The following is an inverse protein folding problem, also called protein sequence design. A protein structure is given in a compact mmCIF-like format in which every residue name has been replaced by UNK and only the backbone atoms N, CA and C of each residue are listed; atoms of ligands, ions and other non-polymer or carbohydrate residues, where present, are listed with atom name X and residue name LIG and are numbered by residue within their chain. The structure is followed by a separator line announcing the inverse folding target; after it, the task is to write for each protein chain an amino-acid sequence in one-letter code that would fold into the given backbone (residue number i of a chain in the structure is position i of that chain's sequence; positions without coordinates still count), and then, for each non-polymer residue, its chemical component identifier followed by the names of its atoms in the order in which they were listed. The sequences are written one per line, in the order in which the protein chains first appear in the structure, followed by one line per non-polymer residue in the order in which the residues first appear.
data_IF_164889907818
#
_entry.id   IF_164889907818
#
_cell.length_a   1.000
_cell.length_b   1.000
_cell.length_c   1.000
_cell.angle_alpha   90.00
_cell.angle_beta   90.00
_cell.angle_gamma   90.00
#
_symmetry.space_group_name_H-M   'P 1'
#
loop_
_entity.id
_entity.type
_entity.pdbx_description
1 polymer ?
#
# COMPACT_ATOMS: atom_id res chain seq x y z
N UNK A 1 4.54 32.58 5.08
CA UNK A 1 4.95 31.88 6.56
C UNK A 1 3.90 31.24 7.06
N UNK A 2 2.76 32.20 8.13
CA UNK A 2 1.63 31.02 8.55
C UNK A 2 1.30 30.19 7.46
N UNK A 3 0.43 29.99 6.43
CA UNK A 3 0.37 29.41 5.73
C UNK A 3 1.20 28.20 5.34
N UNK A 4 1.96 28.66 4.84
CA UNK A 4 3.11 27.33 4.55
C UNK A 4 3.41 26.29 5.67
N UNK A 5 3.62 27.38 6.86
CA UNK A 5 3.99 26.38 8.48
C UNK A 5 2.90 25.94 8.78
N UNK A 6 1.73 25.69 8.39
CA UNK A 6 0.09 25.60 8.66
C UNK A 6 0.13 23.74 7.80
N UNK A 7 0.94 23.89 6.98
CA UNK A 7 1.07 22.14 6.22
C UNK A 7 2.79 21.65 7.32
N UNK A 8 2.08 20.13 8.00
CA UNK A 8 2.97 19.38 8.22
C UNK A 8 4.49 18.62 7.60
N UNK A 9 4.08 18.81 5.99
CA UNK A 9 5.29 18.57 5.35
C UNK A 9 5.94 19.56 4.95
N UNK A 10 5.66 20.35 5.00
CA UNK A 10 6.49 21.91 4.53
C UNK A 10 6.82 22.73 5.76
N UNK A 11 6.28 22.42 6.87
CA UNK A 11 7.01 22.80 8.46
C UNK A 11 8.42 22.09 8.84
N UNK A 12 8.13 20.70 8.25
CA UNK A 12 9.30 19.98 8.63
C UNK A 12 10.71 20.28 8.00
N UNK A 13 10.68 20.89 6.78
CA UNK A 13 11.78 21.12 6.16
C UNK A 13 12.27 22.34 6.80
N UNK A 14 13.58 22.54 7.56
CA UNK A 14 14.21 23.92 8.14
C UNK A 14 14.78 24.83 7.30
N UNK A 15 14.29 26.15 7.39
CA UNK A 15 14.40 27.11 6.27
C UNK A 15 15.01 28.63 7.08
N UNK A 16 16.06 29.20 6.79
CA UNK A 16 15.90 30.19 7.46
C UNK A 16 15.05 31.56 6.26
N UNK A 17 15.65 32.81 6.21
CA UNK A 17 14.35 34.47 5.45
C UNK A 17 15.11 34.94 5.53
N UNK A 18 15.95 35.38 4.05
CA UNK A 18 16.70 36.54 4.03
C UNK A 18 15.96 38.04 3.20
N UNK A 19 15.56 38.76 3.73
CA UNK A 19 14.60 40.01 3.76
C UNK A 19 15.75 41.15 3.17
N UNK A 20 17.30 40.36 3.45
CA UNK A 20 18.13 42.33 3.27
C UNK A 20 18.11 43.06 1.51
N UNK A 21 17.79 44.38 1.83
CA UNK A 21 17.85 45.21 0.83
C UNK A 21 19.25 44.73 -0.18
N UNK A 22 20.50 44.31 0.24
CA UNK A 22 21.30 44.18 -0.27
C UNK A 22 21.55 42.76 -0.52
N UNK A 23 20.72 41.91 -0.39
CA UNK A 23 20.87 40.41 -0.95
C UNK A 23 21.33 40.24 -2.01
N UNK A 24 22.50 39.49 -2.41
CA UNK A 24 22.68 39.36 -3.73
C UNK A 24 21.80 37.94 -4.32
N UNK A 25 21.56 37.43 -3.67
CA UNK A 25 20.31 36.22 -4.36
C UNK A 25 19.21 36.35 -4.46
N UNK A 26 18.62 37.87 -3.69
CA UNK A 26 17.49 37.91 -3.95
C UNK A 26 16.96 38.24 -5.39
N UNK A 27 16.04 37.79 -5.67
CA UNK A 27 15.48 37.78 -7.69
C UNK A 27 14.94 39.41 -7.48
N UNK A 28 15.66 39.92 -8.91
CA UNK A 28 15.10 41.27 -9.10
C UNK A 28 13.71 41.16 -9.26
N UNK A 29 13.37 40.18 -10.32
CA UNK A 29 11.28 40.30 -10.83
C UNK A 29 10.72 39.37 -10.48
N UNK A 30 11.12 38.53 -9.71
CA UNK A 30 10.68 37.16 -8.87
C UNK A 30 10.30 37.77 -7.42
N UNK A 31 9.64 36.94 -6.85
CA UNK A 31 9.46 36.62 -5.14
C UNK A 31 10.33 36.54 -3.94
N UNK A 32 10.68 34.88 -4.95
CA UNK A 32 12.17 34.06 -3.81
C UNK A 32 12.77 33.20 -4.87
N UNK A 33 13.88 33.00 -4.28
CA UNK A 33 15.07 32.09 -4.68
C UNK A 33 15.41 31.26 -3.50
N UNK A 34 15.63 30.01 -3.63
CA UNK A 34 16.25 28.95 -2.70
C UNK A 34 17.50 28.94 -2.66
N UNK A 35 18.36 28.14 -1.62
CA UNK A 35 19.66 28.33 -1.71
C UNK A 35 20.15 26.41 -1.16
N UNK A 36 21.49 26.80 -1.01
CA UNK A 36 21.51 25.25 -0.66
C UNK A 36 21.82 25.14 0.86
N UNK A 37 21.76 26.31 1.78
CA UNK A 37 21.88 26.66 3.12
C UNK A 37 20.40 26.25 3.94
N UNK A 38 19.70 26.63 2.92
CA UNK A 38 18.37 26.53 3.67
C UNK A 38 17.57 27.83 3.72
N UNK A 39 18.24 28.90 2.73
CA UNK A 39 17.27 30.01 3.04
C UNK A 39 16.98 30.63 1.70
N UNK A 40 15.64 31.42 2.38
CA UNK A 40 14.87 31.93 1.01
C UNK A 40 15.17 33.44 0.87
N UNK A 41 15.59 33.73 0.15
CA UNK A 41 16.30 34.97 -0.78
C UNK A 41 14.82 35.48 -1.35
N UNK A 42 14.05 36.36 -0.54
CA UNK A 42 12.93 36.92 -1.11
C UNK A 42 12.98 38.46 -1.16
N UNK A 43 12.51 38.78 -2.09
CA UNK A 43 12.20 39.91 -3.12
C UNK A 43 11.66 41.30 -1.44
N UNK A 44 12.54 42.08 -1.40
CA UNK A 44 12.25 42.99 -0.37
C UNK A 44 11.65 44.16 -0.18
N UNK A 45 10.96 44.39 -1.43
CA UNK A 45 9.72 45.33 -2.04
C UNK A 45 8.67 45.18 -2.51
N UNK A 46 8.64 43.71 -2.72
CA UNK A 46 7.76 43.19 -4.16
C UNK A 46 6.49 42.65 -3.30
N UNK A 47 5.25 43.66 -3.85
CA UNK A 47 4.35 43.47 -3.13
C UNK A 47 3.05 42.61 -3.85
N UNK A 48 2.86 41.41 -3.63
CA UNK A 48 1.47 40.16 -3.78
C UNK A 48 0.84 39.75 -3.12
N UNK A 49 -0.20 39.06 -3.28
CA UNK A 49 -1.62 38.81 -2.36
C UNK A 49 -0.72 37.92 -1.82
N UNK A 50 -0.97 37.49 -0.18
CA UNK A 50 -0.43 36.40 0.72
C UNK A 50 -0.47 34.65 -0.08
N UNK A 51 -1.84 34.83 -0.67
CA UNK A 51 -2.26 33.43 -1.57
C UNK A 51 -0.71 33.29 -2.44
N UNK A 52 -0.17 34.00 -3.38
CA UNK A 52 0.85 33.83 -4.14
C UNK A 52 2.35 33.96 -3.50
N UNK A 53 2.34 34.51 -2.33
CA UNK A 53 3.53 34.56 -1.15
C UNK A 53 3.54 32.86 -0.31
N UNK A 54 2.32 32.38 -0.47
CA UNK A 54 2.22 31.02 0.10
C UNK A 54 3.19 30.07 -1.06
N UNK A 55 1.92 30.55 -2.23
CA UNK A 55 2.53 29.42 -3.17
C UNK A 55 3.83 29.59 -3.71
N UNK A 56 4.50 30.91 -3.66
CA UNK A 56 6.16 31.11 -4.46
C UNK A 56 7.05 30.21 -2.30
N UNK A 57 6.51 30.83 -1.52
CA UNK A 57 7.08 30.50 -0.35
C UNK A 57 7.29 28.66 -0.36
N UNK A 58 6.15 28.07 -0.55
CA UNK A 58 6.06 26.38 -0.77
C UNK A 58 6.78 25.80 -2.17
N UNK A 59 6.65 26.47 -2.88
CA UNK A 59 7.76 26.08 -3.78
C UNK A 59 9.17 26.28 -4.18
N UNK A 60 9.56 27.24 -3.67
CA UNK A 60 10.56 27.21 -2.76
C UNK A 60 11.20 26.06 -1.47
N UNK A 61 10.51 26.09 -0.65
CA UNK A 61 10.76 24.90 0.35
C UNK A 61 10.69 23.11 -0.43
N UNK A 62 9.90 23.34 -0.93
CA UNK A 62 9.54 21.82 -1.89
C UNK A 62 11.15 21.73 -2.75
N UNK A 63 11.89 23.15 -3.63
CA UNK A 63 13.14 22.59 -4.00
C UNK A 63 14.17 22.29 -3.38
N UNK A 64 13.99 22.50 -1.64
CA UNK A 64 14.78 21.73 -0.70
C UNK A 64 14.26 20.29 -0.31
N UNK A 65 12.85 20.43 -0.27
CA UNK A 65 12.65 18.96 0.04
C UNK A 65 12.33 17.80 -0.65
N UNK A 66 12.77 18.23 -1.79
CA UNK A 66 12.90 17.02 -3.27
C UNK A 66 14.61 17.03 -3.83
N UNK A 67 15.42 18.03 -2.81
CA UNK A 67 16.82 18.05 -3.38
C UNK A 67 17.47 18.39 -4.42
N UNK A 68 16.78 19.29 -4.64
CA UNK A 68 17.29 20.18 -6.11
C UNK A 68 18.11 21.13 -5.41
N UNK A 69 18.15 21.62 -4.58
CA UNK A 69 19.04 22.26 -3.90
C UNK A 69 19.96 21.85 -2.28
N UNK A 70 20.74 20.29 -2.71
CA UNK A 70 20.89 19.80 -1.16
C UNK A 70 22.32 20.43 -0.88
N UNK A 71 22.55 20.47 0.53
CA UNK A 71 23.49 21.41 1.50
C UNK A 71 24.48 19.86 1.14
N UNK A 72 25.90 20.23 0.80
CA UNK A 72 26.87 19.34 0.50
C UNK A 72 28.04 19.89 0.33
N UNK A 73 29.36 19.43 1.07
CA UNK A 73 30.88 19.82 0.77
C UNK A 73 31.31 19.97 -0.54
N UNK A 74 31.78 21.07 -0.91
CA UNK A 74 33.06 20.77 -2.22
C UNK A 74 31.73 21.80 -3.39
N UNK A 75 32.47 21.58 -4.59
CA UNK A 75 31.92 22.67 -5.67
C UNK A 75 31.18 20.99 -6.24
N UNK A 76 30.20 22.48 -6.70
CA UNK A 76 28.77 21.61 -7.64
C UNK A 76 28.53 22.15 -8.82
N UNK A 77 28.32 20.95 -10.25
CA UNK A 77 27.64 21.63 -11.21
C UNK A 77 26.30 22.41 -11.19
N UNK A 78 26.33 23.81 -11.35
CA UNK A 78 25.55 23.95 -11.90
C UNK A 78 24.24 23.35 -12.98
N UNK A 79 23.01 23.47 -12.68
CA UNK A 79 22.09 22.70 -13.26
C UNK A 79 22.16 23.43 -14.79
N UNK A 80 22.02 23.10 -16.24
CA UNK A 80 21.47 23.64 -16.94
C UNK A 80 20.26 24.30 -16.94
N UNK A 81 19.35 25.28 -17.71
CA UNK A 81 17.87 25.62 -18.02
C UNK A 81 17.17 24.66 -18.27
N UNK A 82 17.60 23.40 -18.78
CA UNK A 82 16.68 22.16 -18.69
C UNK A 82 16.13 21.31 -17.47
N UNK A 83 17.16 21.10 -17.12
CA UNK A 83 17.01 20.81 -15.67
C UNK A 83 16.41 21.87 -14.41
N UNK A 84 16.74 22.78 -14.35
CA UNK A 84 16.09 23.90 -13.51
C UNK A 84 14.51 23.93 -14.18
N UNK A 85 14.17 23.68 -15.46
CA UNK A 85 12.87 23.72 -15.51
C UNK A 85 11.76 22.46 -15.17
N UNK A 86 12.90 21.40 -15.53
CA UNK A 86 12.00 20.18 -15.27
C UNK A 86 11.38 19.96 -13.99
N UNK A 87 12.79 20.86 -12.87
CA UNK A 87 12.33 20.54 -10.99
C UNK A 87 11.73 21.39 -11.11
N UNK A 88 11.24 22.78 -11.64
CA UNK A 88 10.01 23.73 -11.50
C UNK A 88 8.83 22.95 -11.98
N UNK A 89 8.80 22.44 -12.79
CA UNK A 89 7.57 21.78 -13.32
C UNK A 89 7.15 20.48 -12.45
N UNK A 90 8.56 19.92 -12.11
CA UNK A 90 8.10 18.64 -10.75
C UNK A 90 7.21 19.47 -9.44
N UNK A 91 8.08 20.37 -9.15
CA UNK A 91 7.52 20.78 -8.05
C UNK A 91 6.06 21.37 -8.35
N UNK A 92 5.72 22.21 -9.43
CA UNK A 92 4.55 23.04 -9.14
C UNK A 92 3.41 21.74 -9.77
N UNK A 93 3.70 20.83 -9.99
CA UNK A 93 2.97 19.68 -10.24
C UNK A 93 2.58 18.78 -9.17
N UNK A 94 3.63 18.96 -8.32
CA UNK A 94 3.06 18.46 -6.62
C UNK A 94 2.05 19.34 -6.11
N UNK A 95 2.64 20.77 -6.23
CA UNK A 95 1.81 22.01 -5.26
C UNK A 95 0.59 22.20 -5.97
N UNK A 96 0.16 21.31 -7.33
CA UNK A 96 -0.99 21.35 -7.70
C UNK A 96 -1.98 20.48 -6.87
N UNK A 97 -1.38 19.58 -6.43
CA UNK A 97 -1.97 18.39 -5.46
C UNK A 97 -1.15 18.86 -4.38
N UNK A 98 -1.17 19.67 -3.74
CA UNK A 98 -0.31 20.03 -2.58
C UNK A 98 -1.32 21.50 -2.11
N UNK A 99 -2.46 21.72 -2.13
CA UNK A 99 -2.67 22.81 -2.35
C UNK A 99 -2.17 24.05 -0.82
N UNK A 100 -0.98 24.65 -1.32
CA UNK A 100 -1.04 25.70 -0.39
C UNK A 100 -0.66 27.24 -1.07
N UNK A 101 -1.55 28.41 -0.63
CA UNK A 101 -1.97 29.47 -1.54
C UNK A 101 -2.64 28.97 -2.85
N UNK A 102 -2.03 30.23 -4.00
CA UNK A 102 -2.72 30.37 -5.31
C UNK A 102 -1.55 29.76 -6.22
N UNK A 103 -2.09 29.27 -7.29
CA UNK A 103 -1.16 28.85 -8.43
C UNK A 103 -1.22 30.55 -8.42
N UNK A 104 -0.13 30.93 -9.22
CA UNK A 104 0.17 32.36 -9.84
C UNK A 104 -0.36 32.18 -11.60
N UNK A 105 -1.14 33.38 -12.42
CA UNK A 105 -1.48 33.51 -13.15
C UNK A 105 -1.18 32.81 -14.50
N UNK A 106 0.11 33.67 -14.53
CA UNK A 106 1.31 32.98 -15.72
C UNK A 106 2.17 31.77 -15.69
N UNK A 107 1.18 30.30 -14.57
CA UNK A 107 1.99 29.30 -14.55
C UNK A 107 0.45 28.09 -15.41
N UNK A 108 1.12 27.51 -15.83
CA UNK A 108 -0.03 26.73 -16.23
C UNK A 108 -0.48 25.79 -15.63
N UNK A 109 -1.79 25.44 -15.94
CA UNK A 109 -3.16 24.89 -15.40
C UNK A 109 -2.48 23.04 -15.34
N UNK A 110 -1.49 22.88 -15.51
CA UNK A 110 -1.44 21.51 -16.04
C UNK A 110 -0.02 21.26 -16.43
N UNK A 111 0.94 20.37 -15.99
CA UNK A 111 2.13 19.75 -15.92
C UNK A 111 1.92 18.51 -16.61
N UNK A 112 3.01 18.52 -17.54
CA UNK A 112 3.67 17.05 -18.23
C UNK A 112 4.39 15.73 -17.02
N UNK A 113 3.90 14.75 -17.30
CA UNK A 113 3.81 13.37 -16.56
C UNK A 113 5.36 13.31 -17.03
N UNK A 114 6.39 12.58 -16.20
CA UNK A 114 7.25 12.08 -16.15
C UNK A 114 8.18 12.45 -15.14
N UNK A 115 9.72 11.48 -14.68
CA UNK A 115 10.52 12.26 -14.24
C UNK A 115 11.24 13.54 -14.51
N UNK A 116 12.26 14.22 -13.65
CA UNK A 116 13.13 15.51 -14.31
C UNK A 116 14.12 14.96 -15.02
N UNK A 117 14.55 13.93 -15.08
CA UNK A 117 15.86 13.62 -15.71
C UNK A 117 15.43 13.16 -17.17
N UNK A 118 14.25 12.88 -17.53
CA UNK A 118 13.73 12.16 -18.84
C UNK A 118 12.90 13.56 -19.32
N UNK A 119 12.35 14.28 -18.74
CA UNK A 119 12.00 15.54 -18.93
C UNK A 119 12.42 16.68 -19.11
N UNK A 120 14.19 17.01 -18.86
CA UNK A 120 14.99 17.58 -19.27
C UNK A 120 16.16 17.15 -21.08
N UNK A 121 15.91 15.66 -20.43
CA UNK A 121 16.63 14.90 -21.62
C UNK A 121 16.01 15.27 -22.69
N UNK A 122 14.36 15.40 -22.78
CA UNK A 122 13.95 15.24 -23.88
C UNK A 122 13.72 16.81 -24.15
N UNK A 123 13.51 17.93 -23.57
CA UNK A 123 13.76 19.56 -24.19
C UNK A 123 14.85 19.83 -24.66
N UNK A 124 16.55 19.24 -23.65
CA UNK A 124 17.70 19.23 -24.53
C UNK A 124 17.65 19.21 -26.05
N UNK A 125 16.81 17.55 -26.61
CA UNK A 125 17.02 17.17 -27.84
C UNK A 125 15.70 18.42 -28.96
N UNK A 126 14.98 18.74 -28.01
CA UNK A 126 13.32 18.79 -28.68
C UNK A 126 13.59 20.23 -28.68
N UNK A 127 14.09 20.88 -27.90
CA UNK A 127 13.38 22.76 -27.24
C UNK A 127 12.62 22.86 -25.92
N UNK A 128 13.17 23.80 -25.39
CA UNK A 128 12.19 23.62 -24.04
C UNK A 128 10.99 24.35 -24.45
N UNK A 129 9.69 24.16 -23.84
CA UNK A 129 8.60 24.81 -24.17
C UNK A 129 8.85 25.97 -23.62
N UNK A 130 7.63 27.17 -24.60
CA UNK A 130 7.92 28.67 -23.66
C UNK A 130 6.67 28.80 -22.23
N UNK A 131 6.06 28.30 -22.04
CA UNK A 131 5.06 27.75 -20.85
C UNK A 131 5.99 27.47 -19.13
N UNK A 132 7.32 26.42 -19.90
CA UNK A 132 8.37 26.02 -18.93
C UNK A 132 9.40 27.04 -18.60
N UNK A 133 9.63 27.45 -19.65
CA UNK A 133 11.16 28.73 -19.65
C UNK A 133 10.91 29.42 -18.19
N UNK A 134 9.81 29.95 -17.53
CA UNK A 134 10.01 30.87 -16.17
C UNK A 134 8.45 30.01 -15.30
N UNK A 135 8.98 28.71 -15.25
CA UNK A 135 7.98 28.12 -14.32
C UNK A 135 8.43 28.33 -12.82
N UNK A 136 9.97 28.37 -12.81
CA UNK A 136 10.00 29.31 -11.28
C UNK A 136 9.02 30.61 -10.39
N UNK A 137 10.16 30.75 -9.73
CA UNK A 137 9.64 31.72 -8.45
C UNK A 137 10.33 32.85 -8.25
N UNK A 138 11.70 32.89 -9.49
CA UNK A 138 12.06 33.97 -9.09
C UNK A 138 12.46 34.85 -10.87
N UNK A 139 11.46 34.74 -11.58
CA UNK A 139 11.18 35.67 -12.58
C UNK A 139 11.59 35.12 -13.67
N UNK A 140 12.66 35.90 -13.93
CA UNK A 140 13.46 34.92 -15.35
C UNK A 140 14.73 34.95 -14.99
N UNK A 141 15.51 34.68 -13.66
CA UNK A 141 16.49 33.62 -12.96
C UNK A 141 16.19 32.70 -12.81
N UNK A 142 16.95 32.32 -12.54
CA UNK A 142 17.09 30.87 -11.35
C UNK A 142 16.77 30.95 -10.22
N UNK A 143 15.72 30.26 -9.79
CA UNK A 143 15.07 30.08 -8.27
C UNK A 143 15.91 29.03 -7.05
N UNK A 144 16.52 28.55 -7.75
CA UNK A 144 17.28 27.52 -7.28
C UNK A 144 18.98 27.52 -7.34
N UNK A 145 19.46 28.60 -6.28
CA UNK A 145 20.84 28.83 -5.81
C UNK A 145 21.83 27.56 -5.31
N UNK A 146 22.78 26.61 -5.96
CA UNK A 146 23.72 26.09 -5.13
C UNK A 146 24.72 26.33 -4.84
N UNK A 147 25.24 26.66 -3.41
CA UNK A 147 26.00 26.17 -2.94
C UNK A 147 26.76 25.75 -1.79
N UNK A 148 27.98 25.94 -2.34
CA UNK A 148 28.92 25.29 -1.43
C UNK A 148 28.62 24.94 0.39
N UNK A 149 28.49 23.73 1.11
CA UNK A 149 28.03 23.95 2.30
C UNK A 149 29.47 24.30 3.17
N UNK A 150 29.80 25.13 3.65
CA UNK A 150 30.57 25.79 4.80
C UNK A 150 30.29 26.08 6.49
N UNK A 151 28.96 24.95 6.58
CA UNK A 151 28.74 25.02 7.85
C UNK A 151 30.02 24.24 8.86
N UNK A 152 30.34 24.19 10.10
CA UNK A 152 30.95 23.30 10.63
C UNK A 152 30.22 21.76 11.49
N UNK A 153 28.65 21.56 11.15
CA UNK A 153 28.04 20.43 11.44
C UNK A 153 27.89 19.54 9.82
N UNK A 154 27.37 18.87 10.37
CA UNK A 154 27.09 17.75 8.95
C UNK A 154 25.80 18.29 8.62
N UNK A 155 25.90 18.80 7.31
CA UNK A 155 24.32 18.94 6.38
C UNK A 155 23.14 19.05 6.24
N UNK A 156 22.61 19.38 6.64
CA UNK A 156 21.26 19.12 6.70
C UNK A 156 20.30 18.08 6.24
N UNK A 157 19.94 17.25 6.26
CA UNK A 157 18.96 16.46 4.58
C UNK A 157 18.00 17.22 5.08
N UNK A 158 17.05 17.83 3.82
CA UNK A 158 15.69 18.37 4.06
C UNK A 158 15.26 17.59 2.92
N UNK A 159 15.55 16.69 2.21
CA UNK A 159 14.83 15.83 1.78
C UNK A 159 14.52 14.58 2.26
N UNK A 160 15.26 13.63 3.79
CA UNK A 160 14.66 12.84 4.03
C UNK A 160 14.34 13.36 5.18
N UNK A 161 13.98 14.50 5.89
CA UNK A 161 13.06 15.76 6.38
C UNK A 161 11.67 15.59 5.70
N UNK A 162 11.78 16.04 4.82
CA UNK A 162 10.40 15.89 3.82
C UNK A 162 9.63 14.88 3.67
N UNK A 163 10.11 13.75 3.01
CA UNK A 163 9.70 12.17 3.03
C UNK A 163 9.38 11.90 4.48
N UNK A 164 10.23 11.89 5.32
CA UNK A 164 9.16 11.35 6.75
C UNK A 164 8.49 12.38 7.22
N UNK A 165 8.38 13.61 6.77
CA UNK A 165 6.94 14.33 7.36
C UNK A 165 5.80 13.97 6.50
N UNK A 166 6.23 14.24 4.83
CA UNK A 166 5.40 13.59 4.49
C UNK A 166 4.31 12.26 4.70
N UNK A 167 5.17 11.62 4.96
CA UNK A 167 4.95 9.79 5.03
C UNK A 167 3.94 10.10 6.62
N UNK A 168 4.61 10.81 7.39
CA UNK A 168 3.48 10.69 8.77
C UNK A 168 2.60 11.65 8.28
N UNK A 169 2.26 12.54 7.00
CA UNK A 169 0.85 13.12 7.17
C UNK A 169 -0.42 12.26 6.45
N UNK A 170 0.35 11.64 6.01
CA UNK A 170 -0.43 10.57 5.05
C UNK A 170 -0.93 10.08 5.78
N UNK A 171 -0.48 9.49 6.60
CA UNK A 171 -0.49 7.97 7.75
C UNK A 171 -1.43 8.86 8.92
N UNK A 172 -1.21 10.22 8.79
CA UNK A 172 -2.15 10.64 10.55
C UNK A 172 -3.83 11.09 9.19
N UNK A 173 -3.55 11.56 8.10
CA UNK A 173 -5.01 11.78 7.46
C UNK A 173 -5.83 9.97 6.94
N UNK A 174 -4.88 9.27 7.04
CA UNK A 174 -5.98 7.94 7.23
C UNK A 174 -6.11 7.44 8.34
N UNK A 175 -5.39 8.33 9.53
CA UNK A 175 -6.20 8.01 10.73
C UNK A 175 -7.12 8.44 11.08
N UNK A 176 -7.33 9.29 10.56
CA UNK A 176 -8.37 10.74 10.99
C UNK A 176 -9.30 10.27 9.97
N UNK A 177 -9.18 10.00 8.48
CA UNK A 177 -10.68 9.60 7.48
C UNK A 177 -11.19 8.09 8.19
N UNK A 178 -10.17 7.13 8.90
CA UNK A 178 -10.59 5.95 9.52
C UNK A 178 -11.29 6.42 11.36
N UNK A 179 -11.55 7.26 11.41
CA UNK A 179 -11.61 7.96 12.68
C UNK A 179 -11.25 7.92 13.77
N UNK A 180 -9.64 7.52 13.40
CA UNK A 180 -9.05 7.07 14.95
C UNK A 180 -8.28 8.19 15.21
N UNK A 181 -8.44 9.24 14.73
CA UNK A 181 -7.67 11.05 15.52
C UNK A 181 -8.60 11.52 15.18
N UNK A 182 -8.40 12.83 16.07
CA UNK A 182 -9.12 13.90 16.02
C UNK A 182 -8.94 15.03 14.80
N UNK A 183 -7.97 15.34 14.92
CA UNK A 183 -6.93 16.27 14.36
C UNK A 183 -5.53 15.82 13.82
N UNK A 184 -4.82 16.48 12.64
CA UNK A 184 -3.43 15.69 12.16
C UNK A 184 -2.56 15.80 13.16
N UNK A 185 -2.35 16.42 14.46
CA UNK A 185 -1.17 16.87 14.97
C UNK A 185 -1.73 15.92 16.64
N UNK A 186 -3.44 15.60 16.52
CA UNK A 186 -3.49 14.60 17.96
C UNK A 186 -2.67 13.41 18.28
N UNK A 187 -3.02 12.94 19.87
CA UNK A 187 -2.19 11.06 19.73
C UNK A 187 -2.73 10.78 19.13
N UNK A 188 -2.21 9.84 18.26
CA UNK A 188 -3.02 8.30 18.22
C UNK A 188 -3.02 7.31 18.98
N UNK A 189 -4.53 7.09 18.78
CA UNK A 189 -4.57 5.79 19.65
C UNK A 189 -3.26 4.55 19.84
N UNK A 190 -3.41 4.25 20.74
CA UNK A 190 -1.79 3.36 20.80
C UNK A 190 -2.37 2.25 20.32
N UNK A 191 -1.79 1.79 19.07
CA UNK A 191 -2.43 0.85 18.24
C UNK A 191 -1.76 -0.89 18.66
N UNK A 192 -2.71 -1.61 19.01
CA UNK A 192 -2.57 -2.96 19.88
C UNK A 192 -1.96 -3.57 18.02
N UNK A 193 -0.55 -4.58 18.37
CA UNK A 193 0.31 -5.48 17.60
C UNK A 193 -0.82 -5.82 16.69
N UNK A 194 -2.08 -6.43 16.66
CA UNK A 194 -2.69 -6.67 15.57
C UNK A 194 -3.03 -5.53 14.47
N UNK A 195 -3.25 -4.32 15.00
CA UNK A 195 -3.58 -3.20 14.42
C UNK A 195 -2.97 -2.83 13.09
N UNK A 196 -1.31 -2.97 13.90
CA UNK A 196 -0.07 -2.59 13.55
C UNK A 196 0.41 -3.90 12.37
N UNK A 197 -0.19 -4.84 12.56
CA UNK A 197 -0.33 -5.78 11.68
C UNK A 197 -1.56 -5.43 10.67
N UNK A 198 -2.36 -5.63 10.46
CA UNK A 198 -3.11 -4.94 9.19
C UNK A 198 -2.82 -3.85 8.21
N UNK A 199 -2.44 -2.38 9.40
CA UNK A 199 -2.02 -1.43 8.50
C UNK A 199 -0.33 -1.95 7.91
N UNK A 200 0.03 -2.48 8.44
CA UNK A 200 1.58 -2.91 7.38
C UNK A 200 0.84 -3.73 5.88
N UNK A 201 -0.04 -4.42 6.06
CA UNK A 201 -0.82 -5.35 4.35
C UNK A 201 -1.18 -4.31 3.93
N UNK A 202 -1.72 -3.04 4.51
CA UNK A 202 -2.36 -1.80 3.60
C UNK A 202 -1.68 -1.05 3.24
N UNK A 203 -0.46 -1.44 3.83
CA UNK A 203 0.90 0.25 3.26
C UNK A 203 1.44 -0.87 2.27
N UNK A 204 2.14 -2.11 2.82
CA UNK A 204 3.04 -2.20 2.58
C UNK A 204 3.49 -4.14 1.61
N UNK A 205 2.19 -4.34 1.42
CA UNK A 205 2.22 -5.66 1.32
C UNK A 205 0.70 -5.91 -0.35
N UNK A 206 1.11 -5.43 -1.65
CA UNK A 206 -0.01 -5.29 -2.42
C UNK A 206 -0.45 -6.12 -2.95
N UNK A 207 -0.56 -7.73 -2.54
CA UNK A 207 -1.14 -8.99 -2.69
C UNK A 207 -1.87 -8.44 -2.10
N UNK A 208 -2.40 -8.23 -0.65
CA UNK A 208 -3.46 -8.50 0.14
C UNK A 208 -3.78 -6.74 0.98
N UNK A 209 -3.12 -6.08 -0.01
CA UNK A 209 -3.33 -4.48 0.93
C UNK A 209 -4.69 -4.14 0.32
N UNK A 210 -5.56 -4.48 -0.83
CA UNK A 210 -6.65 -4.23 -1.07
C UNK A 210 -8.13 -5.02 0.20
N UNK A 211 -7.87 -6.04 0.46
CA UNK A 211 -8.86 -7.23 1.16
C UNK A 211 -8.51 -6.51 2.28
N UNK A 212 -7.31 -6.08 2.63
CA UNK A 212 -6.86 -5.93 4.50
C UNK A 212 -7.50 -4.74 4.80
N UNK A 213 -7.33 -3.79 3.52
CA UNK A 213 -8.06 -2.46 3.87
C UNK A 213 -9.67 -2.13 3.85
N UNK A 214 -10.33 -3.69 3.51
CA UNK A 214 -11.77 -3.66 4.08
C UNK A 214 -12.11 -4.56 4.44
N UNK A 215 -10.98 -5.03 5.33
CA UNK A 215 -11.41 -6.06 6.20
C UNK A 215 -11.68 -5.22 7.75
N UNK A 216 -12.89 -5.54 8.58
CA UNK A 216 -13.18 -5.24 9.75
C UNK A 216 -12.18 -6.52 11.09
N UNK A 217 -11.45 -5.79 11.59
CA UNK A 217 -11.14 -6.22 12.68
C UNK A 217 -11.70 -6.13 14.35
N UNK A 218 -12.28 -7.63 14.48
CA UNK A 218 -13.53 -7.67 16.28
C UNK A 218 -12.22 -8.49 16.60
N UNK A 219 -12.32 -8.08 18.07
CA UNK A 219 -10.89 -8.24 18.87
C UNK A 219 -11.81 -8.19 20.34
N UNK A 220 -12.86 -9.18 20.56
CA UNK A 220 -13.83 -8.82 22.07
C UNK A 220 -13.35 -10.40 22.26
N UNK A 221 -13.00 -10.39 23.41
CA UNK A 221 -13.26 -11.99 24.61
C UNK A 221 -14.05 -12.47 24.86
N UNK A 222 -15.47 -11.86 25.47
CA UNK A 222 -16.48 -12.42 25.07
C UNK A 222 -16.89 -13.37 24.19
N UNK A 223 -16.92 -12.85 22.96
CA UNK A 223 -17.41 -13.37 21.56
C UNK A 223 -16.00 -14.46 21.29
N UNK A 224 -14.81 -14.01 21.55
CA UNK A 224 -13.86 -14.94 20.73
C UNK A 224 -14.45 -16.40 21.93
N UNK A 225 -14.56 -16.26 23.45
CA UNK A 225 -14.91 -17.16 24.58
C UNK A 225 -16.20 -18.10 23.79
N UNK A 226 -17.00 -17.50 23.50
CA UNK A 226 -18.50 -17.86 23.01
C UNK A 226 -18.93 -18.72 22.05
N UNK A 227 -17.92 -18.16 21.17
CA UNK A 227 -17.62 -19.12 19.67
C UNK A 227 -16.35 -20.20 19.32
N UNK A 228 -15.38 -20.21 20.78
CA UNK A 228 -14.09 -21.11 20.82
C UNK A 228 -13.02 -20.84 20.09
N UNK A 229 -12.60 -19.12 19.79
CA UNK A 229 -11.91 -18.80 19.12
C UNK A 229 -10.31 -18.88 20.19
N UNK A 230 -9.44 -19.37 19.81
CA UNK A 230 -8.30 -19.83 20.29
C UNK A 230 -7.49 -18.50 20.40
N UNK A 231 -7.38 -18.18 18.69
CA UNK A 231 -6.41 -17.15 18.21
C UNK A 231 -7.06 -16.43 17.38
N UNK A 232 -7.36 -16.90 15.96
CA UNK A 232 -8.38 -15.74 15.05
C UNK A 232 -9.35 -16.48 14.55
N UNK A 233 -10.24 -16.51 13.95
CA UNK A 233 -11.29 -17.15 12.79
C UNK A 233 -11.54 -15.89 11.79
N UNK A 234 -12.39 -16.02 10.93
CA UNK A 234 -12.29 -15.07 9.91
C UNK A 234 -13.91 -15.64 9.05
N UNK A 235 -14.56 -14.49 9.21
CA UNK A 235 -16.21 -14.52 8.31
C UNK A 235 -15.97 -13.91 6.89
N UNK A 236 -15.74 -14.63 6.21
CA UNK A 236 -16.01 -13.66 4.68
C UNK A 236 -17.17 -13.32 4.30
N UNK A 237 -18.18 -13.77 4.27
CA UNK A 237 -19.54 -12.78 4.08
C UNK A 237 -19.71 -11.85 4.80
N UNK A 238 -18.93 -11.69 6.45
CA UNK A 238 -19.32 -10.53 7.15
C UNK A 238 -17.97 -9.29 6.41
N UNK A 239 -17.03 -9.88 6.26
CA UNK A 239 -15.71 -9.03 5.79
C UNK A 239 -15.12 -9.03 7.08
N UNK A 240 -15.22 -9.51 7.83
CA UNK A 240 -14.77 -9.95 9.98
C UNK A 240 -13.69 -10.59 10.12
N UNK A 241 -12.32 -10.14 10.65
CA UNK A 241 -11.72 -11.53 11.06
C UNK A 241 -11.93 -11.01 12.76
N UNK A 242 -12.25 -12.04 13.06
CA UNK A 242 -12.41 -12.14 14.56
C UNK A 242 -11.33 -12.71 15.91
N UNK A 243 -10.57 -11.73 16.62
CA UNK A 243 -9.18 -12.18 17.30
C UNK A 243 -9.63 -12.56 18.93
N UNK A 244 -8.67 -13.08 19.49
CA UNK A 244 -8.80 -13.60 20.78
C UNK A 244 -7.60 -12.25 21.32
N UNK A 245 -8.03 -11.62 22.36
CA UNK A 245 -7.62 -10.06 22.13
C UNK A 245 -6.36 -10.75 24.06
N UNK A 246 -6.91 -11.85 24.59
CA UNK A 246 -6.16 -12.65 25.49
C UNK A 246 -4.97 -13.07 25.23
N UNK A 247 -4.98 -13.64 23.98
CA UNK A 247 -3.32 -13.84 23.34
C UNK A 247 -2.21 -12.92 23.02
N UNK A 248 -0.92 -13.09 23.00
CA UNK A 248 -0.12 -12.26 22.97
C UNK A 248 0.86 -12.90 22.16
N UNK A 249 1.54 -12.33 20.84
CA UNK A 249 1.96 -12.03 19.63
C UNK A 249 2.38 -11.01 19.67
N UNK A 250 3.71 -11.60 19.17
CA UNK A 250 4.75 -10.04 18.30
C UNK A 250 3.56 -9.90 17.09
N UNK A 251 4.65 -8.56 16.47
CA UNK A 251 4.26 -7.95 15.17
C UNK A 251 4.14 -8.53 14.27
N UNK A 252 4.90 -9.91 14.48
CA UNK A 252 5.44 -10.24 13.14
C UNK A 252 4.66 -11.64 13.05
N UNK A 253 4.10 -11.97 14.70
CA UNK A 253 3.42 -13.68 14.70
C UNK A 253 2.04 -12.92 14.13
N UNK A 254 1.44 -11.77 15.02
CA UNK A 254 0.14 -10.99 14.13
C UNK A 254 0.10 -10.82 12.40
N UNK A 255 1.22 -10.19 12.07
CA UNK A 255 1.42 -10.40 10.45
C UNK A 255 0.85 -11.59 10.05
N UNK A 256 1.69 -12.96 10.48
CA UNK A 256 1.66 -14.62 9.71
C UNK A 256 -0.21 -14.77 10.16
N UNK A 257 -0.64 -14.55 11.54
CA UNK A 257 -2.05 -14.80 11.50
C UNK A 257 -2.81 -14.22 11.10
N UNK A 258 -2.63 -12.90 10.41
CA UNK A 258 -3.35 -12.18 9.82
C UNK A 258 -3.50 -12.55 8.29
N UNK A 259 -2.28 -12.44 7.82
CA UNK A 259 -2.23 -13.48 6.23
C UNK A 259 -2.62 -14.17 6.14
N UNK A 260 -2.59 -15.26 7.04
CA UNK A 260 -3.73 -16.49 7.13
C UNK A 260 -5.26 -16.44 6.87
N UNK A 261 -5.98 -15.88 7.47
CA UNK A 261 -6.90 -15.21 7.61
C UNK A 261 -7.36 -14.44 6.42
N UNK A 262 -6.59 -13.68 5.69
CA UNK A 262 -7.00 -12.94 5.01
C UNK A 262 -6.76 -14.02 3.78
N UNK A 263 -5.89 -14.64 3.91
CA UNK A 263 -6.02 -15.83 2.48
C UNK A 263 -7.05 -16.94 2.37
N UNK A 264 -7.14 -17.34 4.03
CA UNK A 264 -8.62 -18.24 3.95
C UNK A 264 -10.17 -17.30 3.27
N UNK A 265 -9.91 -15.92 3.26
CA UNK A 265 -11.41 -15.16 2.70
C UNK A 265 -11.15 -15.37 1.19
N UNK A 266 -9.79 -14.71 1.24
CA UNK A 266 -9.79 -14.21 -0.36
C UNK A 266 -9.48 -14.98 -1.40
N UNK A 267 -9.41 -16.44 -1.04
CA UNK A 267 -9.04 -17.63 -1.90
C UNK A 267 -10.21 -18.63 -1.68
N UNK A 268 -11.70 -18.23 -0.96
CA UNK A 268 -13.08 -18.44 -0.60
C UNK A 268 -12.74 -19.84 -0.33
N UNK A 269 -11.57 -20.67 0.82
CA UNK A 269 -12.16 -21.54 1.05
C UNK A 269 -12.91 -22.61 2.05
N UNK A 270 -13.91 -21.58 2.46
CA UNK A 270 -15.10 -21.72 2.73
C UNK A 270 -16.71 -22.75 1.51
N UNK A 271 -16.32 -21.79 0.27
CA UNK A 271 -17.19 -22.28 -0.56
C UNK A 271 -16.53 -23.43 -1.72
N UNK A 272 -14.77 -23.50 -1.84
CA UNK A 272 -14.27 -24.14 -2.18
C UNK A 272 -14.41 -25.71 -1.54
N UNK A 273 -14.87 -25.72 0.03
CA UNK A 273 -14.80 -27.05 0.49
C UNK A 273 -15.75 -28.51 -0.68
N UNK A 274 -16.98 -27.62 -0.98
CA UNK A 274 -18.11 -28.34 -2.33
C UNK A 274 -18.64 -29.55 -0.65
N UNK A 275 -18.75 -30.42 -1.28
CA UNK A 275 -19.16 -31.78 -0.25
C UNK A 275 -17.80 -32.55 0.87
N UNK A 276 -16.60 -31.76 0.64
CA UNK A 276 -16.03 -32.37 1.54
C UNK A 276 -16.37 -32.30 2.78
N UNK A 277 -15.60 -33.29 3.90
CA UNK A 277 -15.34 -32.91 5.56
C UNK A 277 -14.73 -31.33 5.55
N UNK A 278 -15.96 -30.34 6.29
CA UNK A 278 -15.54 -28.70 6.29
C UNK A 278 -14.31 -28.65 6.82
N UNK A 279 -14.37 -29.45 8.27
CA UNK A 279 -12.79 -29.37 9.44
C UNK A 279 -11.70 -29.90 8.83
N UNK A 280 -11.64 -31.44 8.10
CA UNK A 280 -11.05 -31.94 7.49
C UNK A 280 -9.88 -30.84 6.01
N UNK A 281 -10.97 -29.98 5.39
CA UNK A 281 -10.36 -29.28 4.32
C UNK A 281 -9.89 -28.26 4.71
N UNK A 282 -10.65 -27.11 5.94
CA UNK A 282 -9.51 -26.57 6.40
C UNK A 282 -8.60 -26.92 6.86
N UNK A 283 -8.24 -27.93 7.41
CA UNK A 283 -6.90 -28.39 7.81
C UNK A 283 -5.89 -28.57 6.59
N UNK A 284 -6.77 -28.94 5.57
CA UNK A 284 -5.71 -28.57 4.31
C UNK A 284 -5.47 -27.24 3.90
N UNK A 285 -6.15 -26.03 3.76
CA UNK A 285 -5.96 -25.12 3.21
C UNK A 285 -5.42 -24.73 4.31
N UNK A 286 -5.17 -24.82 5.56
CA UNK A 286 -3.91 -24.41 6.78
C UNK A 286 -3.03 -25.15 6.25
N UNK A 287 -1.99 -26.33 5.69
CA UNK A 287 -0.56 -26.81 5.25
C UNK A 287 -0.31 -25.89 4.24
N UNK A 288 -1.45 -25.22 3.39
CA UNK A 288 -1.20 -24.92 1.99
C UNK A 288 -0.70 -23.60 2.81
N UNK A 289 -1.56 -22.44 3.37
CA UNK A 289 -1.77 -21.20 3.86
C UNK A 289 -0.29 -21.06 4.36
N UNK A 290 0.23 -21.60 5.20
CA UNK A 290 1.49 -21.65 5.95
C UNK A 290 2.33 -21.47 5.33
N UNK A 291 2.26 -22.71 4.78
CA UNK A 291 3.54 -23.38 3.86
C UNK A 291 3.96 -21.87 2.94
N UNK A 292 2.89 -21.28 2.75
CA UNK A 292 2.88 -19.98 1.57
C UNK A 292 3.45 -19.15 2.13
N UNK A 293 3.03 -18.99 3.23
CA UNK A 293 3.44 -17.50 3.85
C UNK A 293 4.20 -17.58 4.73
N UNK A 294 5.23 -18.77 4.83
CA UNK A 294 6.52 -19.33 5.40
C UNK A 294 7.45 -18.99 4.17
N UNK A 295 7.45 -19.17 2.96
CA UNK A 295 7.99 -19.04 1.54
C UNK A 295 8.09 -17.64 1.27
N UNK A 296 7.06 -17.05 1.22
CA UNK A 296 6.91 -15.53 1.03
C UNK A 296 7.63 -14.94 2.27
N UNK A 297 7.79 -15.43 3.73
CA UNK A 297 8.48 -14.54 4.76
C UNK A 297 7.57 -13.78 5.15
N UNK A 298 6.31 -13.96 5.34
CA UNK A 298 5.34 -13.02 5.80
C UNK A 298 4.80 -13.11 6.95
N UNK A 299 5.42 -12.60 8.12
CA UNK A 299 5.49 -12.83 9.14
C UNK A 299 6.73 -13.55 10.16
N UNK A 300 6.01 -14.13 11.17
CA UNK A 300 6.79 -15.52 11.96
C UNK A 300 5.40 -16.14 12.35
N UNK A 301 5.68 -17.03 11.47
CA UNK A 301 4.99 -18.26 12.44
C UNK A 301 4.91 -18.68 13.67
N UNK A 302 3.57 -18.66 14.29
CA UNK A 302 3.93 -18.71 15.82
C UNK A 302 3.87 -20.24 16.05
N UNK A 303 4.46 -20.59 17.27
CA UNK A 303 4.21 -22.18 17.94
C UNK A 303 3.33 -22.65 17.54
N UNK A 304 2.77 -23.88 16.60
CA UNK A 304 1.98 -24.88 16.95
C UNK A 304 0.93 -24.92 16.03
N UNK A 305 1.00 -24.21 14.87
CA UNK A 305 0.75 -24.36 13.80
C UNK A 305 0.55 -25.49 12.39
N UNK A 306 -0.05 -25.38 11.83
CA UNK A 306 -0.16 -26.68 10.74
C UNK A 306 0.94 -26.22 10.00
N UNK A 307 2.32 -27.06 9.73
CA UNK A 307 2.99 -27.01 8.86
C UNK A 307 3.91 -28.38 8.09
N UNK A 308 4.21 -28.66 6.95
CA UNK A 308 4.49 -29.77 7.12
C UNK A 308 5.59 -30.00 5.30
N UNK A 309 6.69 -29.22 5.01
CA UNK A 309 7.60 -29.17 3.92
C UNK A 309 7.19 -30.36 3.35
N UNK A 310 7.20 -31.17 3.25
CA UNK A 310 6.91 -32.66 2.03
C UNK A 310 5.18 -32.52 1.44
N UNK A 311 4.25 -31.41 2.13
CA UNK A 311 3.30 -31.11 1.37
C UNK A 311 3.49 -29.93 0.79
N UNK A 312 4.42 -28.95 0.23
CA UNK A 312 4.94 -28.03 -0.64
C UNK A 312 4.74 -28.22 -1.87
N UNK A 313 3.98 -27.13 -2.76
CA UNK A 313 3.22 -27.52 -3.78
C UNK A 313 2.23 -28.17 -4.35
N UNK A 314 1.45 -28.70 -3.41
CA UNK A 314 0.52 -29.04 -3.49
C UNK A 314 -0.86 -28.37 -3.35
N UNK A 315 -2.21 -28.72 -3.89
CA UNK A 315 -3.26 -27.95 -4.02
C UNK A 315 -3.88 -28.18 -2.45
N UNK A 316 -4.82 -27.68 -1.96
CA UNK A 316 -5.64 -27.90 -0.86
C UNK A 316 -6.47 -29.25 -0.80
N UNK A 317 -7.07 -29.22 -2.08
CA UNK A 317 -7.44 -30.82 -2.39
C UNK A 317 -6.61 -31.97 -2.32
N UNK A 318 -5.69 -32.13 -3.11
CA UNK A 318 -4.94 -33.08 -2.75
C UNK A 318 -4.39 -33.14 -1.57
N UNK A 319 -4.16 -32.14 -0.79
CA UNK A 319 -3.47 -32.03 0.77
C UNK A 319 -4.97 -33.16 1.79
N UNK A 320 -6.18 -32.44 1.31
CA UNK A 320 -7.06 -33.15 2.10
C UNK A 320 -7.00 -34.23 1.74
N UNK A 321 -7.02 -35.36 0.63
CA UNK A 321 -7.20 -36.44 -0.26
C UNK A 321 -6.06 -37.32 0.79
N UNK A 322 -4.60 -36.54 0.69
CA UNK A 322 -3.97 -37.56 1.61
C UNK A 322 -4.21 -37.49 3.10
N UNK A 323 -4.94 -35.86 3.66
CA UNK A 323 -5.56 -36.47 5.29
C UNK A 323 -6.55 -37.38 5.72
N UNK A 324 -7.62 -37.51 4.59
CA UNK A 324 -8.76 -37.98 4.54
C UNK A 324 -8.35 -39.89 4.93
N UNK A 325 -7.08 -40.01 4.24
CA UNK A 325 -6.99 -41.79 4.66
C UNK A 325 -6.49 -41.71 6.40
N UNK A 326 -6.30 -41.19 7.30
CA UNK A 326 -6.49 -41.28 8.33
C UNK A 326 -7.29 -40.38 9.75
N UNK A 327 -8.47 -40.17 9.36
CA UNK A 327 -9.63 -39.22 10.11
C UNK A 327 -8.96 -39.08 12.11
N UNK A 328 -8.85 -40.42 12.50
CA UNK A 328 -8.35 -40.16 13.88
C UNK A 328 -7.41 -39.58 14.56
N UNK A 329 -6.25 -39.14 13.30
CA UNK A 329 -5.18 -38.34 13.12
C UNK A 329 -5.74 -36.94 13.01
N UNK A 330 -6.13 -36.63 12.30
CA UNK A 330 -6.61 -35.43 11.66
C UNK A 330 -7.45 -34.66 12.32
N UNK A 331 -8.44 -35.08 13.70
CA UNK A 331 -9.08 -34.72 15.00
C UNK A 331 -8.86 -34.14 16.16
N UNK A 332 -7.39 -34.40 16.07
CA UNK A 332 -6.80 -33.75 16.83
C UNK A 332 -5.34 -32.70 16.74
N UNK A 333 -6.10 -32.30 15.57
CA UNK A 333 -5.26 -31.14 14.33
C UNK A 333 -5.97 -30.12 15.18
N UNK A 334 -5.05 -28.53 15.36
CA UNK A 334 -5.46 -27.37 15.58
C UNK A 334 -5.97 -26.72 14.85
N UNK A 335 -6.53 -25.82 14.38
CA UNK A 335 -6.53 -24.61 13.63
C UNK A 335 -6.26 -23.36 14.56
N UNK A 336 -6.17 -21.95 13.80
CA UNK A 336 -5.82 -20.56 14.60
C UNK A 336 -7.17 -21.19 15.55
N UNK A 337 -8.34 -21.21 15.16
CA UNK A 337 -9.67 -20.93 15.89
C UNK A 337 -9.55 -22.20 17.15
N UNK A 338 -9.20 -22.76 16.85
CA UNK A 338 -8.90 -23.99 17.82
C UNK A 338 -9.09 -25.40 17.27
N UNK A 339 -8.68 -26.47 18.17
CA UNK A 339 -8.71 -28.24 18.25
C UNK A 339 -9.80 -28.31 17.54
N UNK A 340 -10.14 -29.14 16.49
CA UNK A 340 -11.47 -29.62 16.06
C UNK A 340 -12.50 -28.80 15.24
N UNK A 341 -12.10 -27.67 15.20
CA UNK A 341 -12.87 -26.48 14.67
C UNK A 341 -11.93 -25.96 13.39
N UNK A 342 -12.67 -25.17 12.18
CA UNK A 342 -12.42 -24.41 11.41
C UNK A 342 -11.98 -23.28 11.17
N UNK A 343 -10.85 -22.30 10.89
CA UNK A 343 -11.15 -20.68 10.57
C UNK A 343 -11.95 -20.19 10.13
N UNK A 344 -12.63 -20.75 9.05
CA UNK A 344 -13.99 -20.12 8.64
C UNK A 344 -14.99 -20.44 9.17
N UNK A 345 -15.79 -19.38 9.45
CA UNK A 345 -17.09 -19.02 10.63
C UNK A 345 -18.16 -19.04 9.12
N UNK A 346 -19.00 -19.99 9.40
CA UNK A 346 -20.44 -20.28 8.48
C UNK A 346 -21.33 -19.72 8.92
N UNK A 347 -21.31 -18.15 9.48
CA UNK A 347 -22.27 -17.05 9.59
C UNK A 347 -21.69 -16.22 10.73
N UNK A 348 -22.06 -15.00 10.37
CA UNK A 348 -21.57 -13.69 10.95
C UNK A 348 -21.86 -13.70 11.95
N UNK A 349 -21.05 -13.07 13.05
CA UNK A 349 -21.63 -13.53 15.01
C UNK A 349 -22.05 -11.61 15.20
N UNK A 350 -22.38 -10.84 14.63
CA UNK A 350 -22.75 -9.70 15.06
C UNK A 350 -24.36 -9.82 13.48
N UNK A 351 -24.94 -7.98 13.60
CA UNK A 351 -25.87 -8.41 13.40
C UNK A 351 -25.35 -7.71 11.73
N UNK A 352 -26.58 -7.97 10.84
CA UNK A 352 -26.29 -8.18 9.33
C UNK A 352 -25.73 -6.89 8.97
N UNK A 353 -24.84 -6.45 8.34
CA UNK A 353 -24.13 -5.47 7.83
C UNK A 353 -24.73 -4.91 6.53
N UNK A 354 -24.27 -3.74 5.85
CA UNK A 354 -24.65 -3.17 4.64
C UNK A 354 -24.43 -4.49 3.35
N UNK A 355 -25.29 -4.47 2.84
CA UNK A 355 -25.00 -5.46 1.66
C UNK A 355 -23.53 -5.36 0.56
N UNK A 356 -22.71 -5.89 0.53
CA UNK A 356 -21.97 -5.74 0.11
C UNK A 356 -21.30 -6.99 -0.65
N UNK A 357 -21.15 -6.72 -2.15
CA UNK A 357 -20.61 -8.17 -2.56
C UNK A 357 -19.04 -8.32 -2.11
N UNK A 358 -19.02 -8.74 -1.34
CA UNK A 358 -17.85 -8.93 -0.74
C UNK A 358 -16.90 -10.37 -1.64
N UNK A 359 -17.86 -11.18 -2.09
CA UNK A 359 -17.16 -12.54 -3.07
C UNK A 359 -15.99 -11.45 -4.73
N UNK A 360 -17.17 -10.62 -5.24
CA UNK A 360 -16.91 -9.67 -6.11
C UNK A 360 -15.58 -8.57 -5.11
N UNK A 361 -15.93 -8.12 -4.43
CA UNK A 361 -14.57 -7.51 -3.58
C UNK A 361 -13.02 -8.73 -3.33
N UNK A 362 -13.56 -9.73 -2.38
CA UNK A 362 -12.20 -10.86 -2.63
C UNK A 362 -11.18 -10.63 -4.08
N UNK A 363 -12.57 -11.12 -4.68
CA UNK A 363 -11.54 -11.29 -6.03
C UNK A 363 -10.80 -10.87 -6.92
N UNK A 364 -11.81 -9.40 -6.68
CA UNK A 364 -10.92 -8.39 -7.17
C UNK A 364 -9.69 -7.67 -6.62
N UNK A 365 -9.86 -7.76 -5.08
CA UNK A 365 -8.62 -7.58 -4.55
C UNK A 365 -7.41 -8.47 -4.76
N UNK A 366 -7.46 -9.65 -5.27
CA UNK A 366 -6.43 -10.68 -5.36
C UNK A 366 -5.97 -10.26 -6.62
N UNK A 367 -6.91 -9.87 -7.86
CA UNK A 367 -6.47 -10.10 -8.93
C UNK A 367 -5.56 -8.52 -9.01
N UNK A 368 -5.75 -7.62 -8.53
CA UNK A 368 -5.23 -6.48 -8.60
C UNK A 368 -4.30 -6.17 -7.83
N UNK A 369 -4.18 -6.94 -6.47
CA UNK A 369 -2.79 -7.45 -5.77
C UNK A 369 -1.75 -7.95 -6.59
N UNK A 370 -2.11 -9.48 -7.24
CA UNK A 370 -1.25 -9.64 -7.97
C UNK A 370 -0.72 -8.59 -9.22
N UNK A 371 -1.39 -8.31 -10.04
CA UNK A 371 -1.41 -7.18 -10.54
C UNK A 371 -0.13 -6.48 -10.77
N UNK A 372 -0.10 -5.77 -9.12
CA UNK A 372 0.68 -4.86 -8.76
C UNK A 372 1.63 -5.33 -8.29
N UNK A 373 1.86 -6.73 -7.41
CA UNK A 373 2.80 -7.13 -7.24
C UNK A 373 4.11 -7.32 -8.15
N UNK A 374 3.30 -7.99 -9.35
CA UNK A 374 4.33 -8.24 -10.62
C UNK A 374 4.91 -7.47 -11.02
N UNK A 375 4.09 -6.17 -11.26
CA UNK A 375 4.84 -5.11 -12.11
C UNK A 375 5.43 -3.96 -11.08
N UNK A 376 5.73 -4.36 -10.09
CA UNK A 376 6.85 -3.72 -9.12
C UNK A 376 7.99 -5.00 -8.63
N UNK A 377 7.74 -5.80 -9.26
CA UNK A 377 8.66 -6.84 -8.21
C UNK A 377 9.02 -6.88 -7.21
N UNK A 378 7.87 -7.10 -6.33
CA UNK A 378 7.78 -7.11 -4.86
C UNK A 378 7.94 -8.35 -4.59
N UNK A 379 9.36 -9.17 -4.45
CA UNK A 379 9.27 -10.45 -3.76
C UNK A 379 8.88 -11.34 -4.45
N UNK A 380 9.24 -12.84 -3.78
CA UNK A 380 8.82 -14.00 -4.23
C UNK A 380 7.21 -14.02 -3.50
N UNK A 381 6.26 -15.10 -5.00
CA UNK A 381 5.28 -15.35 -4.47
C UNK A 381 5.42 -17.20 -5.14
N UNK A 382 4.70 -18.10 -4.65
CA UNK A 382 4.85 -19.43 -4.76
C UNK A 382 3.55 -19.53 -6.05
N UNK A 383 4.22 -20.30 -7.03
CA UNK A 383 3.35 -21.33 -7.94
C UNK A 383 2.05 -21.15 -7.89
N UNK A 384 1.98 -21.91 -7.02
CA UNK A 384 0.53 -22.29 -6.76
C UNK A 384 0.11 -21.35 -6.13
N UNK A 385 0.07 -20.40 -5.28
CA UNK A 385 -0.80 -19.19 -4.80
C UNK A 385 -1.09 -18.51 -6.15
N UNK A 386 0.21 -18.61 -6.83
CA UNK A 386 -0.24 -17.51 -8.18
C UNK A 386 -1.20 -18.37 -9.05
N UNK A 387 -1.39 -19.58 -9.16
CA UNK A 387 -2.31 -20.51 -9.81
C UNK A 387 -3.49 -20.62 -9.05
N UNK A 388 -3.99 -20.34 -7.97
CA UNK A 388 -5.35 -20.20 -7.41
C UNK A 388 -5.57 -18.80 -7.59
N UNK A 389 -4.86 -17.69 -7.51
CA UNK A 389 -5.53 -16.52 -7.58
C UNK A 389 -5.93 -16.16 -9.10
N UNK A 390 -5.18 -16.67 -10.03
CA UNK A 390 -5.48 -16.96 -11.78
C UNK A 390 -6.47 -17.69 -11.72
N UNK A 391 -7.14 -18.75 -11.19
CA UNK A 391 -8.18 -19.33 -11.05
C UNK A 391 -9.82 -19.02 -10.29
N UNK A 392 -9.59 -17.76 -9.80
CA UNK A 392 -10.79 -16.79 -9.18
C UNK A 392 -11.16 -16.21 -10.28
N UNK A 393 -10.07 -15.85 -11.29
CA UNK A 393 -10.23 -14.75 -12.41
C UNK A 393 -11.26 -15.17 -13.21
N UNK A 394 -11.43 -16.60 -13.51
CA UNK A 394 -12.23 -17.32 -14.29
C UNK A 394 -13.39 -18.22 -13.84
N UNK A 395 -14.61 -17.51 -14.29
CA UNK A 395 -16.11 -18.13 -14.16
C UNK A 395 -15.27 -19.84 -14.54
N UNK A 396 -16.59 -20.74 -13.34
CA UNK A 396 -16.17 -22.08 -13.19
C UNK A 396 -16.55 -22.75 -14.77
N UNK A 397 -15.49 -23.57 -15.11
CA UNK A 397 -15.86 -23.82 -16.41
C UNK A 397 -17.18 -24.66 -16.83
N UNK A 398 -18.35 -24.84 -17.16
CA UNK A 398 -19.48 -25.40 -16.88
C UNK A 398 -19.17 -27.03 -17.37
N UNK A 399 -18.36 -28.14 -16.61
CA UNK A 399 -17.63 -28.67 -16.99
C UNK A 399 -18.34 -29.82 -17.01
N UNK A 400 -19.72 -29.74 -16.43
CA UNK A 400 -20.93 -31.10 -16.77
C UNK A 400 -21.50 -30.98 -17.80
N UNK A 401 -21.24 -29.68 -18.04
CA UNK A 401 -21.66 -29.59 -19.66
C UNK A 401 -21.42 -29.87 -20.79
N UNK A 402 -19.37 -29.73 -20.65
CA UNK A 402 -18.72 -30.19 -21.52
C UNK A 402 -18.38 -31.35 -21.79
N UNK A 403 -18.07 -31.95 -20.62
CA UNK A 403 -18.08 -33.42 -20.11
C UNK A 403 -19.46 -34.49 -20.74
N UNK A 404 -20.74 -33.56 -20.17
CA UNK A 404 -21.50 -34.63 -20.95
C UNK A 404 -21.66 -34.32 -22.78
N UNK A 405 -21.22 -33.20 -23.28
CA UNK A 405 -20.94 -33.39 -24.60
C UNK A 405 -19.73 -34.10 -25.18
N UNK A 406 -18.90 -34.31 -24.57
CA UNK A 406 -17.92 -35.24 -24.66
C UNK A 406 -18.29 -36.32 -24.91
N UNK A 407 -18.84 -37.01 -23.54
CA UNK A 407 -19.29 -38.14 -23.30
C UNK A 407 -20.55 -38.45 -24.44
N UNK A 408 -21.59 -38.04 -24.67
CA UNK A 408 -22.49 -37.84 -26.27
C UNK A 408 -21.55 -38.33 -27.34
N UNK A 409 -20.56 -37.44 -27.41
CA UNK A 409 -19.46 -37.35 -28.56
C UNK A 409 -18.29 -38.60 -29.04
N UNK A 410 -18.07 -39.01 -27.63
CA UNK A 410 -16.87 -40.13 -27.54
C UNK A 410 -17.23 -41.22 -26.87
N UNK A 411 -18.74 -41.50 -26.07
CA UNK A 411 -18.76 -42.60 -25.61
C UNK A 411 -19.71 -43.40 -26.03
N UNK A 412 -19.60 -44.29 -26.63
CA UNK A 412 -20.54 -45.16 -27.67
C UNK A 412 -21.77 -45.48 -26.33
N UNK A 413 -23.20 -45.20 -27.17
CA UNK A 413 -23.99 -45.61 -26.03
C UNK A 413 -24.50 -47.38 -26.33
N UNK A 414 -24.57 -47.56 -24.73
CA UNK A 414 -24.72 -49.08 -24.88
C UNK A 414 -25.53 -49.15 -25.60
N UNK A 415 -25.20 -50.25 -26.90
CA UNK A 415 -27.25 -50.76 -27.91
C UNK A 415 -27.26 -51.65 -26.80
N UNK A 416 -28.68 -51.67 -26.27
CA UNK A 416 -29.23 -53.04 -25.47
C UNK A 416 -29.78 -54.54 -26.68
N UNK A 417 -28.09 -54.97 -26.33
CA UNK A 417 -28.26 -56.05 -26.60
C UNK A 417 -29.55 -57.07 -26.21
N UNK A 418 -30.71 -57.37 -27.10
CA UNK A 418 -31.87 -57.80 -26.97
C UNK A 418 -31.32 -59.14 -27.63
N UNK A 419 -31.16 -59.64 -26.14
CA UNK A 419 -30.82 -61.44 -25.96
C UNK A 419 -32.29 -61.99 -26.40
N UNK A 420 -32.45 -62.17 -27.21
CA UNK A 420 -33.69 -63.51 -27.96
C UNK A 420 -33.20 -65.01 -28.03
N UNK A 421 -33.02 -65.51 -26.81
CA UNK A 421 -33.23 -66.83 -26.59
C UNK A 421 -32.11 -67.47 -25.42
#
# INVERSE_FOLDING_TARGET
MRLVKANPALAAVEFGVCRSERCSFAPRDGLVAVDSDGDLHIHPARIAEPAHWAWSLAHAVLHLGFGHVPAAKGERTRPDRYDLAARCVAVNRFLLGFTVGRTPEGLPASYPDGDEEGLAARWRRDGLPTAYERCGTAGAEPDQVLLPWHGWSQPPDHQLAFATALTRTVSAAMDMAGGRRDSLDGEALRKRPWQNALDWFVSSYPLLGAIAAGIKLVADAELARAHGISVAAVNPEAGEIYLNPLRRFDDEEWRFILGHELLHAALRHGDRCGTRDPYLFNVACDYVINGWLDEMQVGTMPEGLLHDPRLAGLSAEEVYDRLAGDPRRTRRLATLRGKGVGDVLGAPLGPPGEYVDLDEFYRRGLCQGLDLHERQERGFLPGGLVEEIRALSHPPLPWDARLARWFDEFVPRPEPVRSYA
#
